data_IF_088823484595
#
_entry.id   IF_088823484595
#
_cell.length_a   1.000
_cell.length_b   1.000
_cell.length_c   1.000
_cell.angle_alpha   90.00
_cell.angle_beta   90.00
_cell.angle_gamma   90.00
#
_symmetry.space_group_name_H-M   'P 1'
#
loop_
_entity.id
_entity.type
_entity.pdbx_description
1 polymer ?
#
# COMPACT_ATOMS: atom_id res chain seq x y z
N UNK A 1 46.78 -47.87 -17.00
CA UNK A 1 46.27 -46.80 -17.51
C UNK A 1 47.27 -45.40 -17.96
N UNK A 2 47.68 -44.83 -18.88
CA UNK A 2 48.88 -43.87 -18.85
C UNK A 2 48.60 -42.80 -18.13
N UNK A 3 50.01 -42.35 -17.41
CA UNK A 3 49.75 -40.80 -16.53
C UNK A 3 49.08 -39.90 -17.40
N UNK A 4 49.55 -39.97 -18.50
CA UNK A 4 49.18 -38.68 -19.69
C UNK A 4 48.02 -39.15 -20.03
N UNK A 5 46.95 -40.16 -20.30
CA UNK A 5 45.51 -40.30 -20.21
C UNK A 5 44.73 -39.62 -19.14
N UNK A 6 45.48 -40.04 -17.92
CA UNK A 6 44.77 -39.22 -16.37
C UNK A 6 44.44 -37.76 -16.50
N UNK A 7 46.31 -37.25 -16.59
CA UNK A 7 46.17 -35.98 -16.42
C UNK A 7 45.51 -34.97 -17.83
N UNK A 8 44.91 -35.56 -18.94
CA UNK A 8 44.20 -35.37 -19.85
C UNK A 8 42.65 -34.94 -19.57
N UNK A 9 42.23 -36.23 -18.73
CA UNK A 9 40.89 -35.83 -18.01
C UNK A 9 40.98 -35.60 -17.12
N UNK A 10 41.78 -35.23 -16.04
CA UNK A 10 41.99 -34.67 -14.73
C UNK A 10 42.01 -32.83 -15.45
N UNK A 11 42.72 -32.26 -16.10
CA UNK A 11 42.70 -30.82 -17.10
C UNK A 11 40.98 -30.98 -17.63
N UNK A 12 40.76 -31.61 -18.94
CA UNK A 12 39.09 -31.92 -18.73
C UNK A 12 37.86 -31.42 -17.98
N UNK A 13 38.45 -32.03 -17.16
CA UNK A 13 37.15 -32.14 -15.52
C UNK A 13 37.67 -30.93 -14.79
N UNK A 14 38.52 -30.13 -14.96
CA UNK A 14 38.90 -28.74 -13.83
C UNK A 14 38.20 -27.79 -14.85
N UNK A 15 38.49 -27.91 -16.28
CA UNK A 15 37.96 -26.96 -16.91
C UNK A 15 36.32 -26.90 -16.96
N UNK A 16 35.33 -27.85 -16.79
CA UNK A 16 34.35 -28.45 -16.83
C UNK A 16 33.59 -27.89 -15.66
N UNK A 17 34.99 -27.45 -14.33
CA UNK A 17 34.05 -27.40 -13.05
C UNK A 17 33.22 -26.60 -12.97
N UNK A 18 33.47 -25.47 -13.32
CA UNK A 18 32.51 -24.13 -13.87
C UNK A 18 32.58 -23.51 -14.60
N UNK A 19 31.50 -23.24 -15.16
CA UNK A 19 31.27 -23.08 -16.51
C UNK A 19 30.31 -21.64 -16.34
N UNK A 20 30.14 -20.63 -17.38
CA UNK A 20 29.49 -19.75 -17.61
C UNK A 20 28.09 -19.90 -18.68
N UNK A 21 27.31 -19.41 -18.91
CA UNK A 21 26.33 -20.01 -19.81
C UNK A 21 25.37 -19.22 -20.20
N UNK A 22 24.33 -18.79 -21.33
CA UNK A 22 23.00 -18.69 -20.83
C UNK A 22 21.79 -19.32 -21.22
N UNK A 23 20.34 -19.20 -20.40
CA UNK A 23 19.85 -19.53 -20.38
C UNK A 23 18.95 -20.06 -21.74
N UNK A 24 18.63 -20.84 -21.97
CA UNK A 24 17.78 -21.24 -23.25
C UNK A 24 16.19 -21.63 -23.24
N UNK A 25 16.15 -22.45 -21.77
CA UNK A 25 14.51 -22.62 -21.20
C UNK A 25 14.29 -22.76 -19.86
N UNK A 26 13.66 -22.79 -19.99
CA UNK A 26 12.88 -22.61 -17.89
C UNK A 26 11.85 -23.20 -17.97
N UNK A 27 11.75 -24.72 -16.74
CA UNK A 27 10.84 -25.41 -16.81
C UNK A 27 10.74 -24.81 -15.41
N UNK A 28 9.47 -24.34 -15.25
CA UNK A 28 8.64 -23.29 -13.86
C UNK A 28 8.03 -24.36 -13.26
N UNK A 29 7.82 -25.98 -13.67
CA UNK A 29 6.95 -26.78 -12.89
C UNK A 29 8.44 -27.42 -11.69
N UNK A 30 9.32 -27.86 -12.58
CA UNK A 30 10.21 -28.98 -12.23
C UNK A 30 11.33 -28.36 -11.73
N UNK A 31 11.32 -26.77 -11.25
CA UNK A 31 12.46 -25.90 -10.85
C UNK A 31 13.50 -26.38 -11.82
N UNK A 32 14.06 -26.03 -12.79
CA UNK A 32 14.86 -26.74 -13.65
C UNK A 32 15.02 -25.62 -14.92
N UNK A 33 16.12 -25.20 -15.46
CA UNK A 33 16.46 -24.77 -16.45
C UNK A 33 18.05 -25.09 -17.13
N UNK A 34 17.67 -25.07 -18.89
CA UNK A 34 18.70 -25.58 -19.74
C UNK A 34 19.52 -24.26 -20.00
N UNK A 35 20.99 -24.33 -20.19
CA UNK A 35 22.36 -23.34 -20.20
C UNK A 35 22.60 -23.80 -21.20
N UNK A 36 22.94 -22.76 -22.32
CA UNK A 36 23.81 -22.98 -23.30
C UNK A 36 25.01 -22.70 -23.06
N UNK A 37 26.45 -23.43 -22.88
CA UNK A 37 28.04 -23.10 -22.54
C UNK A 37 28.90 -23.57 -23.63
N UNK A 38 29.08 -22.33 -24.52
CA UNK A 38 29.64 -22.81 -26.07
C UNK A 38 28.99 -23.33 -27.12
N UNK A 39 29.60 -24.34 -27.30
CA UNK A 39 28.96 -26.06 -28.26
C UNK A 39 28.40 -26.60 -27.20
N UNK A 40 28.25 -26.26 -26.31
CA UNK A 40 27.54 -27.44 -24.88
C UNK A 40 25.75 -26.79 -24.62
N UNK A 41 25.14 -27.59 -24.76
CA UNK A 41 23.68 -27.37 -24.54
C UNK A 41 23.59 -28.87 -23.22
N UNK A 42 23.50 -28.11 -22.40
CA UNK A 42 22.57 -28.75 -21.49
C UNK A 42 21.54 -29.61 -21.25
N UNK A 43 21.17 -30.70 -20.33
CA UNK A 43 20.18 -31.18 -19.97
C UNK A 43 19.21 -30.08 -19.13
N UNK A 44 17.74 -30.27 -18.51
CA UNK A 44 17.51 -29.53 -17.72
C UNK A 44 17.85 -29.37 -16.13
N UNK A 45 18.59 -28.76 -15.73
CA UNK A 45 19.74 -28.67 -14.31
C UNK A 45 18.85 -27.72 -13.48
N UNK A 46 18.76 -28.42 -11.96
CA UNK A 46 18.34 -27.67 -11.05
C UNK A 46 18.73 -26.27 -10.67
N UNK A 47 17.85 -25.25 -10.55
CA UNK A 47 18.44 -23.65 -10.41
C UNK A 47 18.65 -23.53 -8.73
N UNK A 48 19.72 -23.13 -8.21
CA UNK A 48 19.49 -22.32 -6.95
C UNK A 48 18.78 -21.23 -6.92
N UNK A 49 18.19 -21.34 -5.45
CA UNK A 49 17.79 -20.80 -4.38
C UNK A 49 18.60 -20.17 -3.62
N UNK A 50 17.83 -18.27 -3.55
CA UNK A 50 18.25 -18.18 -2.18
C UNK A 50 18.45 -18.68 -0.94
N UNK A 51 17.06 -19.66 -0.54
CA UNK A 51 17.07 -20.49 0.21
C UNK A 51 16.28 -21.80 0.15
N UNK A 52 15.99 -22.85 0.42
CA UNK A 52 16.02 -24.18 -0.58
C UNK A 52 15.38 -25.29 1.21
N UNK A 53 15.04 -24.39 1.94
CA UNK A 53 14.82 -25.40 3.32
C UNK A 53 13.57 -24.77 3.88
N UNK A 54 13.45 -24.93 5.10
CA UNK A 54 12.13 -24.35 5.86
C UNK A 54 11.74 -22.90 5.30
N UNK A 55 12.36 -22.15 5.18
CA UNK A 55 12.41 -20.61 4.00
C UNK A 55 12.52 -21.19 2.78
N UNK A 56 11.79 -20.69 1.56
CA UNK A 56 11.83 -20.65 0.39
C UNK A 56 11.68 -20.18 -0.56
N UNK A 57 12.70 -20.09 -1.19
CA UNK A 57 12.39 -18.57 -2.34
C UNK A 57 12.69 -18.86 -3.49
N UNK A 58 11.61 -18.75 -4.37
CA UNK A 58 11.03 -18.96 -5.82
C UNK A 58 11.47 -17.22 -6.42
N UNK A 59 12.83 -17.65 -7.27
CA UNK A 59 12.85 -16.45 -8.56
C UNK A 59 13.57 -16.96 -9.49
N UNK A 60 12.80 -17.62 -10.43
CA UNK A 60 13.43 -18.61 -11.80
C UNK A 60 14.09 -17.19 -12.49
N UNK A 61 14.99 -17.86 -13.15
CA UNK A 61 15.79 -17.06 -14.01
C UNK A 61 15.19 -16.75 -14.97
N UNK A 62 15.52 -16.13 -16.25
CA UNK A 62 14.90 -15.71 -17.74
C UNK A 62 15.17 -16.57 -18.79
N UNK A 63 14.93 -16.88 -19.69
CA UNK A 63 15.60 -17.12 -21.23
C UNK A 63 16.20 -15.76 -21.33
N UNK A 64 17.80 -16.21 -21.81
CA UNK A 64 18.50 -15.00 -22.26
C UNK A 64 19.38 -14.63 -20.98
N UNK A 65 18.94 -14.98 -19.61
CA UNK A 65 20.42 -14.46 -18.64
C UNK A 65 21.10 -15.39 -18.27
N UNK A 66 22.68 -14.17 -18.57
CA UNK A 66 23.77 -15.14 -18.16
C UNK A 66 23.61 -16.09 -16.79
N UNK A 67 24.19 -16.59 -16.70
CA UNK A 67 24.38 -17.42 -15.67
C UNK A 67 25.90 -18.68 -15.27
N UNK A 68 25.93 -19.04 -13.71
CA UNK A 68 27.54 -19.99 -13.68
C UNK A 68 26.83 -21.26 -12.93
N UNK A 69 27.36 -22.34 -13.95
CA UNK A 69 26.94 -23.36 -14.22
C UNK A 69 27.94 -24.26 -12.63
N UNK A 70 27.80 -24.97 -11.72
CA UNK A 70 29.08 -25.89 -11.11
C UNK A 70 28.46 -27.41 -11.62
N UNK A 71 29.76 -27.56 -12.19
CA UNK A 71 29.43 -29.12 -12.58
C UNK A 71 29.96 -30.11 -12.07
N UNK A 72 29.11 -31.00 -10.61
CA UNK A 72 30.10 -31.71 -10.26
C UNK A 72 31.31 -32.52 -10.76
N UNK A 73 32.12 -32.84 -10.36
CA UNK A 73 33.49 -34.01 -10.52
C UNK A 73 33.76 -33.62 -12.56
N UNK A 74 33.27 -32.35 -12.90
CA UNK A 74 33.06 -31.83 -13.96
C UNK A 74 32.60 -32.53 -15.04
N UNK A 75 31.16 -32.93 -14.57
CA UNK A 75 30.17 -33.72 -15.37
C UNK A 75 29.24 -32.32 -15.59
N UNK A 76 29.18 -31.51 -17.22
CA UNK A 76 28.05 -30.99 -17.02
C UNK A 76 26.72 -31.50 -16.79
N UNK A 77 26.20 -32.91 -16.48
CA UNK A 77 24.65 -34.12 -16.43
C UNK A 77 24.09 -33.61 -15.03
N UNK A 78 25.77 -33.59 -14.57
CA UNK A 78 25.42 -33.31 -12.92
C UNK A 78 25.34 -32.19 -11.98
N UNK A 79 24.89 -30.91 -12.95
CA UNK A 79 25.34 -29.54 -12.90
C UNK A 79 23.96 -28.94 -11.84
N UNK A 80 24.79 -27.66 -11.36
CA UNK A 80 23.98 -27.17 -10.68
C UNK A 80 23.64 -25.37 -11.54
N UNK A 81 23.02 -24.82 -11.17
CA UNK A 81 23.27 -23.35 -12.15
C UNK A 81 22.55 -22.22 -10.93
N UNK A 82 23.57 -21.46 -11.02
CA UNK A 82 23.42 -20.45 -10.27
C UNK A 82 23.25 -19.38 -11.14
N UNK A 83 21.94 -18.67 -11.13
CA UNK A 83 21.89 -17.42 -11.38
C UNK A 83 22.24 -16.12 -11.44
N UNK A 84 22.37 -14.86 -12.04
CA UNK A 84 22.79 -13.62 -12.01
C UNK A 84 24.54 -13.34 -12.18
N UNK A 85 24.55 -12.99 -13.30
CA UNK A 85 25.50 -12.48 -13.87
C UNK A 85 25.25 -11.19 -14.45
N UNK A 86 25.53 -9.70 -14.72
CA UNK A 86 25.22 -8.87 -15.31
C UNK A 86 25.98 -8.75 -16.67
N UNK A 87 25.32 -8.76 -17.89
CA UNK A 87 25.82 -8.43 -18.74
C UNK A 87 25.44 -7.32 -19.93
N UNK A 88 25.62 -7.37 -21.08
CA UNK A 88 25.43 -6.16 -21.98
C UNK A 88 24.08 -6.29 -22.07
N UNK A 89 23.47 -7.91 -22.00
CA UNK A 89 21.75 -7.50 -22.30
C UNK A 89 21.08 -7.29 -21.00
N UNK A 90 21.56 -7.55 -20.07
CA UNK A 90 20.72 -7.13 -18.54
C UNK A 90 22.05 -6.87 -17.49
N UNK A 91 22.22 -5.28 -18.01
CA UNK A 91 22.97 -4.59 -16.84
C UNK A 91 22.52 -4.60 -15.37
N UNK A 92 23.26 -3.89 -14.76
CA UNK A 92 23.25 -3.64 -13.26
C UNK A 92 21.77 -2.46 -13.29
N UNK A 93 21.09 -3.00 -12.36
CA UNK A 93 19.94 -1.81 -12.52
C UNK A 93 20.02 -0.24 -12.10
N UNK A 94 20.98 -0.43 -11.16
CA UNK A 94 21.45 0.79 -10.31
C UNK A 94 23.02 1.00 -10.18
N UNK A 95 23.54 1.92 -9.51
CA UNK A 95 24.97 2.08 -9.61
C UNK A 95 25.02 2.73 -8.28
N UNK A 96 23.97 2.68 -7.08
CA UNK A 96 24.21 3.45 -5.83
C UNK A 96 25.23 2.23 -4.51
N UNK A 97 25.79 2.64 -4.30
CA UNK A 97 26.84 1.62 -3.36
C UNK A 97 26.59 1.05 -1.99
N UNK A 98 24.74 1.41 -1.64
CA UNK A 98 24.17 1.77 -0.12
C UNK A 98 22.70 0.89 -0.41
N UNK A 99 22.66 0.43 -1.53
CA UNK A 99 21.01 0.29 -2.14
C UNK A 99 20.81 -0.84 -2.37
N UNK A 100 19.51 -1.67 -1.77
CA UNK A 100 19.07 -3.05 -2.14
C UNK A 100 18.25 -2.50 -3.61
N UNK A 101 18.18 -2.73 -4.48
CA UNK A 101 17.76 -2.24 -6.02
C UNK A 101 16.80 -3.67 -6.60
N UNK A 102 15.19 -3.53 -6.27
CA UNK A 102 14.91 -4.65 -6.88
C UNK A 102 14.21 -4.26 -8.27
N UNK A 103 14.79 -4.19 -9.71
CA UNK A 103 13.39 -4.15 -10.64
C UNK A 103 12.69 -5.44 -11.04
N UNK A 104 11.24 -5.52 -12.00
CA UNK A 104 10.47 -6.26 -11.84
C UNK A 104 10.59 -5.76 -13.55
N UNK A 105 10.04 -7.12 -14.56
CA UNK A 105 9.74 -6.72 -16.15
C UNK A 105 8.68 -6.11 -16.10
N UNK A 106 7.84 -5.37 -15.53
CA UNK A 106 6.58 -4.41 -15.60
C UNK A 106 7.45 -2.85 -14.97
N UNK A 107 8.24 -3.02 -15.37
CA UNK A 107 8.65 -1.71 -14.61
C UNK A 107 8.56 -1.39 -12.50
N UNK A 108 8.43 -2.17 -11.81
CA UNK A 108 8.32 -2.06 -10.53
C UNK A 108 9.33 -2.23 -9.78
N UNK A 109 9.14 -1.97 -8.87
CA UNK A 109 10.82 -1.04 -8.00
C UNK A 109 10.50 -1.77 -6.82
N UNK A 110 11.00 -2.25 -5.98
CA UNK A 110 11.40 -2.47 -4.81
C UNK A 110 12.75 -1.95 -4.14
N UNK A 111 12.74 -1.07 -3.51
CA UNK A 111 13.86 -0.58 -2.94
C UNK A 111 14.30 -0.12 -1.21
N UNK A 112 15.05 -0.31 -0.84
CA UNK A 112 16.01 0.75 0.59
C UNK A 112 16.89 1.26 0.18
N UNK A 113 17.64 2.42 0.45
CA UNK A 113 18.16 3.03 -0.24
C UNK A 113 18.77 3.53 1.78
N UNK A 114 20.16 3.38 2.61
CA UNK A 114 20.47 3.46 3.44
C UNK A 114 21.69 4.97 3.37
N UNK A 115 21.52 5.47 2.34
CA UNK A 115 21.81 6.86 2.19
C UNK A 115 21.21 7.87 3.03
N UNK A 116 20.12 7.52 2.34
CA UNK A 116 19.01 8.55 2.57
C UNK A 116 17.68 7.65 3.61
N UNK A 117 17.84 6.29 4.14
CA UNK A 117 16.88 5.34 5.22
C UNK A 117 15.53 5.66 4.06
N UNK A 118 15.24 5.54 3.15
CA UNK A 118 14.31 5.16 2.68
C UNK A 118 13.78 4.25 1.72
N UNK A 119 12.71 3.46 2.12
CA UNK A 119 11.90 2.15 1.87
C UNK A 119 11.06 2.75 0.65
N UNK A 120 11.07 2.60 -0.51
CA UNK A 120 10.34 2.60 -1.89
C UNK A 120 9.85 1.10 -2.24
N UNK A 121 8.39 1.06 -2.69
CA UNK A 121 7.50 0.41 -3.60
C UNK A 121 6.61 1.10 -4.87
N UNK A 122 7.69 1.38 -5.89
CA UNK A 122 6.57 2.17 -7.25
C UNK A 122 6.54 0.98 -8.20
N UNK A 123 5.50 1.75 -9.47
CA UNK A 123 5.03 1.03 -10.23
C UNK A 123 4.12 -1.09 -10.16
N UNK A 124 3.38 -0.32 -9.19
CA UNK A 124 2.41 -1.62 -8.83
C UNK A 124 1.23 -0.98 -9.24
N UNK A 125 0.45 -1.95 -9.66
CA UNK A 125 -0.85 -1.85 -9.63
C UNK A 125 -1.54 -2.04 -8.37
N UNK A 126 -1.24 -2.94 -7.28
CA UNK A 126 -1.90 -3.01 -6.16
C UNK A 126 -1.12 -3.71 -5.30
N UNK A 127 -1.83 -3.38 -4.18
CA UNK A 127 -0.88 -3.63 -2.99
C UNK A 127 -1.87 -4.68 -1.65
N UNK A 128 -1.54 -5.93 -1.20
CA UNK A 128 -2.39 -6.48 -0.32
C UNK A 128 -1.46 -6.62 0.92
N UNK A 129 -1.88 -6.20 2.58
CA UNK A 129 -1.53 -6.57 3.65
C UNK A 129 -2.67 -7.49 4.85
N UNK A 130 -2.31 -8.54 4.75
CA UNK A 130 -3.54 -9.46 5.42
C UNK A 130 -2.79 -10.04 7.01
N UNK A 131 -3.09 -9.72 7.95
CA UNK A 131 -3.21 -10.15 9.08
C UNK A 131 -4.16 -10.59 10.03
N UNK A 132 -3.63 -11.76 10.98
CA UNK A 132 -4.90 -12.33 11.93
C UNK A 132 -4.98 -11.53 12.94
N UNK A 133 -4.21 -10.57 13.19
CA UNK A 133 -3.85 -10.23 14.58
C UNK A 133 -3.93 -8.32 14.61
N UNK A 134 -2.80 -7.88 13.99
CA UNK A 134 -2.48 -6.25 14.27
C UNK A 134 -1.97 -6.07 13.01
N UNK A 135 -1.65 -4.79 12.90
CA UNK A 135 -1.32 -3.81 11.26
C UNK A 135 -0.80 -2.56 13.01
N UNK A 136 0.33 -1.89 13.01
CA UNK A 136 0.71 -0.64 13.48
C UNK A 136 1.72 -0.07 12.76
N UNK A 137 1.56 1.10 12.49
CA UNK A 137 2.24 2.02 11.63
C UNK A 137 2.75 3.33 12.80
N UNK A 138 4.01 3.62 13.63
CA UNK A 138 4.14 4.59 14.34
C UNK A 138 5.15 5.01 13.50
N UNK A 139 4.66 6.55 13.45
CA UNK A 139 5.47 7.83 12.69
C UNK A 139 4.96 9.38 12.94
N UNK A 140 6.33 10.13 12.86
CA UNK A 140 5.78 11.30 13.24
C UNK A 140 4.68 12.30 12.25
N UNK A 141 4.77 11.53 10.70
CA UNK A 141 3.91 12.38 9.77
C UNK A 141 3.40 10.75 8.83
N UNK A 142 1.94 11.11 8.76
CA UNK A 142 1.44 10.20 7.88
C UNK A 142 0.54 10.82 6.72
N UNK A 143 0.44 10.39 5.31
CA UNK A 143 -0.15 10.89 4.37
C UNK A 143 -0.79 9.57 3.31
N UNK A 144 -2.02 9.83 2.90
CA UNK A 144 -2.55 8.65 2.28
C UNK A 144 -3.50 9.71 1.27
N UNK A 145 -3.31 9.29 -0.32
CA UNK A 145 -3.80 10.32 -1.22
C UNK A 145 -4.12 9.26 -1.73
N UNK A 146 -5.49 9.39 -2.02
CA UNK A 146 -6.30 8.41 -3.10
C UNK A 146 -6.95 9.40 -3.36
N UNK A 147 -7.51 8.71 -5.24
CA UNK A 147 -8.47 10.12 -6.00
C UNK A 147 -9.77 9.78 -6.21
N UNK A 148 -10.04 8.08 -5.51
CA UNK A 148 -11.43 8.02 -6.30
C UNK A 148 -12.20 7.70 -4.57
N UNK A 149 -11.46 7.14 -3.73
CA UNK A 149 -11.88 6.39 -2.08
C UNK A 149 -11.05 6.19 -1.05
N UNK A 150 -11.50 6.13 -0.01
CA UNK A 150 -11.03 5.70 1.31
C UNK A 150 -11.53 4.75 2.08
N UNK A 151 -11.52 3.56 2.31
CA UNK A 151 -12.68 2.97 2.88
C UNK A 151 -12.00 2.10 3.69
N UNK A 152 -12.84 2.35 5.49
CA UNK A 152 -12.27 1.55 6.43
C UNK A 152 -13.35 1.52 7.27
N UNK A 153 -13.49 -0.19 6.95
CA UNK A 153 -14.68 -0.96 7.75
C UNK A 153 -14.06 -1.75 9.42
N UNK A 154 -14.59 -1.11 10.40
CA UNK A 154 -14.21 -1.29 11.50
C UNK A 154 -15.52 -1.69 12.31
N UNK A 155 -15.18 -2.08 13.40
CA UNK A 155 -16.42 -2.22 14.64
C UNK A 155 -16.49 -0.85 15.32
N UNK A 156 -15.05 -0.45 15.36
CA UNK A 156 -14.77 0.79 16.35
C UNK A 156 -13.91 1.42 15.64
N UNK A 157 -13.42 2.86 15.23
CA UNK A 157 -12.27 4.03 14.92
C UNK A 157 -12.39 4.91 15.61
N UNK A 158 -11.32 5.29 16.57
CA UNK A 158 -11.17 6.40 17.09
C UNK A 158 -9.38 7.24 16.82
N UNK A 159 -9.96 8.37 16.93
CA UNK A 159 -9.06 9.54 16.55
C UNK A 159 -8.84 10.27 17.36
N UNK A 160 -7.37 10.37 17.93
CA UNK A 160 -7.30 11.41 18.97
C UNK A 160 -6.62 12.36 18.36
N UNK A 161 -7.08 13.32 18.31
CA UNK A 161 -6.39 14.84 17.27
C UNK A 161 -6.65 15.68 18.14
N UNK A 162 -6.07 16.83 18.08
CA UNK A 162 -6.32 18.55 18.49
C UNK A 162 -7.13 18.86 17.77
N UNK A 163 -7.37 18.44 16.29
CA UNK A 163 -8.29 18.65 15.41
C UNK A 163 -8.75 17.67 14.48
N UNK A 164 -9.60 17.59 13.83
CA UNK A 164 -10.20 17.27 12.31
C UNK A 164 -11.33 18.02 11.55
N UNK A 165 -10.43 17.48 10.65
CA UNK A 165 -10.87 18.51 9.20
C UNK A 165 -11.35 17.86 8.21
N UNK A 166 -13.09 17.80 7.84
CA UNK A 166 -14.00 17.16 7.19
C UNK A 166 -14.10 18.40 5.89
N UNK A 167 -12.89 18.15 4.56
CA UNK A 167 -13.46 18.85 3.93
C UNK A 167 -14.40 18.22 2.37
N UNK A 168 -15.31 18.18 2.80
CA UNK A 168 -16.48 17.61 1.94
C UNK A 168 -17.53 18.39 1.50
N UNK A 169 -17.89 17.99 0.56
CA UNK A 169 -19.75 18.57 0.30
C UNK A 169 -20.52 18.01 1.45
N UNK A 170 -20.42 16.69 1.85
CA UNK A 170 -21.72 16.00 2.54
C UNK A 170 -20.89 15.11 3.05
N UNK A 171 -21.40 15.17 4.98
CA UNK A 171 -20.73 14.24 5.99
C UNK A 171 -21.98 13.41 6.51
N UNK A 172 -21.92 12.29 6.26
CA UNK A 172 -22.94 11.26 6.80
C UNK A 172 -22.67 11.00 8.45
N UNK A 173 -23.44 10.91 9.54
CA UNK A 173 -23.74 9.76 10.51
C UNK A 173 -24.69 9.27 10.21
N UNK A 174 -24.96 8.00 9.88
CA UNK A 174 -26.15 7.21 10.21
C UNK A 174 -26.83 6.41 11.15
N UNK A 175 -25.92 7.04 12.41
CA UNK A 175 -26.38 7.01 14.07
C UNK A 175 -26.34 8.42 14.79
N UNK A 176 -26.65 7.96 15.85
CA UNK A 176 -26.70 9.30 16.60
C UNK A 176 -24.74 10.14 16.54
N UNK A 177 -24.98 10.89 16.19
CA UNK A 177 -23.66 12.00 16.51
C UNK A 177 -23.79 12.82 17.99
N UNK A 178 -22.92 12.43 18.81
CA UNK A 178 -22.68 13.28 20.04
C UNK A 178 -21.66 14.09 20.11
N UNK A 179 -21.84 15.48 20.65
CA UNK A 179 -20.95 16.46 21.08
C UNK A 179 -20.75 17.00 21.85
N UNK A 180 -19.57 17.72 22.89
CA UNK A 180 -19.91 18.48 23.64
C UNK A 180 -20.12 19.85 23.52
N UNK A 181 -20.51 20.00 22.10
CA UNK A 181 -20.95 21.18 21.38
C UNK A 181 -21.12 21.22 19.94
N UNK A 182 -21.89 22.00 19.51
CA UNK A 182 -21.57 21.65 17.87
C UNK A 182 -22.40 22.92 17.30
N UNK A 183 -20.98 23.49 16.56
CA UNK A 183 -21.18 24.74 15.75
C UNK A 183 -21.93 24.87 14.56
N UNK A 184 -22.74 25.36 13.96
CA UNK A 184 -23.65 25.37 12.32
C UNK A 184 -23.46 26.41 12.09
N UNK A 185 -22.71 26.47 11.04
CA UNK A 185 -22.91 27.70 9.81
C UNK A 185 -21.22 28.75 9.86
N UNK A 186 -20.41 28.41 10.30
CA UNK A 186 -18.79 28.78 10.16
C UNK A 186 -19.03 30.61 9.45
N UNK A 187 -18.20 30.83 9.04
CA UNK A 187 -18.16 32.02 8.66
C UNK A 187 -18.92 32.87 7.44
N UNK A 188 -19.88 31.78 6.76
CA UNK A 188 -20.43 31.44 5.75
C UNK A 188 -22.19 31.69 5.85
N UNK A 189 -22.72 31.83 7.35
CA UNK A 189 -23.70 31.84 6.77
C UNK A 189 -24.48 30.68 6.94
N UNK A 190 -23.94 29.49 7.36
CA UNK A 190 -24.50 28.18 7.07
C UNK A 190 -25.87 27.83 8.18
N UNK A 191 -27.04 26.80 7.38
CA UNK A 191 -28.26 26.82 7.90
C UNK A 191 -28.31 25.30 8.45
N UNK A 192 -28.84 25.39 9.65
CA UNK A 192 -28.94 23.51 10.37
C UNK A 192 -30.95 23.11 9.80
N UNK A 193 -31.17 22.38 9.13
CA UNK A 193 -32.13 21.62 9.00
C UNK A 193 -32.57 20.60 9.91
N UNK A 194 -33.74 20.61 10.43
CA UNK A 194 -33.57 19.13 11.11
C UNK A 194 -35.12 18.70 10.82
N UNK A 195 -34.76 17.64 10.62
CA UNK A 195 -36.31 17.03 9.60
C UNK A 195 -37.13 16.05 10.59
N UNK A 196 -36.88 16.49 12.08
CA UNK A 196 -37.35 15.61 13.71
C UNK A 196 -38.13 16.25 14.61
N UNK A 197 -38.74 15.71 15.61
CA UNK A 197 -38.48 16.32 16.49
C UNK A 197 -37.64 16.92 17.29
N UNK A 198 -37.57 18.48 18.12
CA UNK A 198 -36.56 18.80 18.91
C UNK A 198 -37.05 18.67 19.58
N UNK A 199 -35.48 18.46 20.88
CA UNK A 199 -35.68 18.76 22.16
C UNK A 199 -34.37 19.41 22.94
N UNK A 200 -35.01 20.71 23.41
CA UNK A 200 -33.98 21.40 24.28
C UNK A 200 -34.12 21.01 25.95
N UNK A 201 -33.04 20.68 26.35
CA UNK A 201 -32.93 20.85 27.73
C UNK A 201 -32.21 21.87 28.04
N UNK A 202 -32.73 23.06 28.78
CA UNK A 202 -32.06 24.83 28.98
C UNK A 202 -32.63 25.68 28.37
N UNK A 203 -31.97 26.63 28.29
CA UNK A 203 -32.41 27.73 27.18
C UNK A 203 -31.81 27.90 25.62
N UNK A 204 -32.84 28.13 24.98
CA UNK A 204 -32.79 28.76 23.91
C UNK A 204 -32.48 30.28 24.01
N UNK A 205 -31.40 30.51 23.32
CA UNK A 205 -31.23 32.20 23.20
C UNK A 205 -30.65 32.33 21.65
N UNK A 206 -31.89 33.13 21.06
CA UNK A 206 -31.51 34.03 19.67
C UNK A 206 -31.26 35.48 19.58
N UNK A 207 -30.21 35.86 19.21
CA UNK A 207 -29.81 37.29 18.75
C UNK A 207 -30.25 38.13 17.90
N UNK A 208 -30.88 37.31 16.59
CA UNK A 208 -31.37 37.87 15.63
C UNK A 208 -32.15 37.01 14.66
N UNK A 209 -32.86 37.73 13.24
CA UNK A 209 -33.81 37.31 12.59
C UNK A 209 -34.98 36.81 13.55
N UNK A 210 -36.12 36.15 13.42
CA UNK A 210 -37.19 35.93 13.48
C UNK A 210 -37.44 34.73 14.12
N UNK A 211 -38.41 34.37 15.38
CA UNK A 211 -38.67 32.68 15.30
C UNK A 211 -39.54 32.53 15.41
N UNK A 212 -40.04 31.73 13.81
CA UNK A 212 -41.52 31.55 13.25
C UNK A 212 -41.77 29.95 14.04
N UNK A 213 -42.96 30.00 14.26
CA UNK A 213 -43.62 29.01 14.48
C UNK A 213 -45.20 28.97 13.76
N UNK A 214 -45.20 28.18 12.60
CA UNK A 214 -46.41 27.77 11.93
C UNK A 214 -47.06 29.28 11.53
N UNK A 215 -46.69 30.26 10.91
CA UNK A 215 -46.66 31.47 10.31
C UNK A 215 -46.27 32.18 11.58
N UNK A 216 -46.84 32.17 13.06
CA UNK A 216 -46.71 33.15 14.37
C UNK A 216 -45.36 33.38 14.55
N UNK A 217 -44.71 34.35 14.53
CA UNK A 217 -43.44 35.60 14.89
C UNK A 217 -43.34 35.87 16.63
N UNK A 218 -42.49 34.85 17.05
CA UNK A 218 -42.83 34.80 18.57
C UNK A 218 -42.68 36.78 18.50
N UNK A 219 -41.84 37.56 18.24
CA UNK A 219 -41.64 38.36 19.26
C UNK A 219 -42.35 40.11 18.59
N UNK A 220 -42.89 39.68 17.65
CA UNK A 220 -43.69 40.48 16.38
C UNK A 220 -45.15 39.97 16.30
N UNK A 221 -45.82 39.30 16.91
CA UNK A 221 -47.36 38.59 17.28
C UNK A 221 -47.92 39.61 17.97
N UNK A 222 -49.42 39.82 17.07
CA UNK A 222 -50.12 40.73 17.76
C UNK A 222 -51.50 39.82 17.60
N UNK A 223 -52.04 40.64 18.93
CA UNK A 223 -53.85 39.99 19.21
C UNK A 223 -54.46 40.80 18.39
N UNK A 224 -55.83 40.34 17.85
CA UNK A 224 -56.88 41.05 17.13
C UNK A 224 -58.04 40.92 18.15
N UNK A 225 -59.35 41.32 17.83
CA UNK A 225 -60.71 41.13 18.41
C UNK A 225 -60.81 41.53 19.69
N UNK A 226 -59.88 42.44 20.35
CA UNK A 226 -60.29 43.13 21.55
C UNK A 226 -60.56 44.19 21.63
N UNK A 227 -61.63 44.36 22.55
CA UNK A 227 -62.17 45.72 23.31
C UNK A 227 -60.89 46.80 23.59
N UNK A 228 -60.36 48.19 22.73
CA UNK A 228 -59.30 48.36 22.82
C UNK A 228 -59.23 49.72 23.96
N UNK A 229 -59.22 49.44 25.10
CA UNK A 229 -58.61 50.29 26.38
C UNK A 229 -57.45 51.26 26.77
N UNK A 230 -57.59 52.28 27.07
CA UNK A 230 -55.93 52.70 27.46
C UNK A 230 -55.09 51.96 28.49
N UNK A 231 -55.29 50.86 28.92
CA UNK A 231 -54.69 50.03 29.65
C UNK A 231 -53.64 49.07 29.27
N UNK A 232 -52.27 48.88 29.71
CA UNK A 232 -51.28 47.72 29.39
C UNK A 232 -51.68 46.54 30.30
N UNK A 233 -51.88 45.19 29.19
CA UNK A 233 -52.71 43.62 29.76
C UNK A 233 -51.81 43.28 30.82
N UNK A 234 -50.42 43.23 30.74
CA UNK A 234 -49.40 42.93 31.96
C UNK A 234 -48.53 41.90 31.12
N UNK A 235 -47.98 41.51 31.22
CA UNK A 235 -46.98 40.47 30.16
C UNK A 235 -47.87 38.73 30.50
N UNK A 236 -46.78 38.09 29.59
CA UNK A 236 -48.42 36.32 29.35
C UNK A 236 -47.46 36.04 30.65
N UNK A 237 -49.01 35.56 31.02
CA UNK A 237 -49.12 34.44 32.06
C UNK A 237 -48.95 32.68 31.83
#
# INVERSE_FOLDING_TARGET
>A
MNIENEIADLRRRIDNLIRTGVVTDVNLKEGTCRVKSGKLETRHLPISAIRAGDARVWWPPSVGEQVTIFCMSGNPETAIVLPGLFCDAFPQPDARSKTLHVHFPDGAIIEYDANVSALLATGIKTASIETSESITANTSKATVNATENINATTKQATVKATGITLDAPIVTCTGLMQAKSISVGGSGGGSAIINGPVSIKGSLSQTSGSLSSNGVVLDSHKHDGVETGGGTTGGPV
#
